data_IF_717005137077
#
_entry.id   IF_717005137077
#
_cell.length_a   1.000
_cell.length_b   1.000
_cell.length_c   1.000
_cell.angle_alpha   90.00
_cell.angle_beta   90.00
_cell.angle_gamma   90.00
#
_symmetry.space_group_name_H-M   'P 1'
#
loop_
_entity.id
_entity.type
_entity.pdbx_description
1 polymer ?
#
# COMPACT_ATOMS: atom_id res chain seq x y z
N UNK A 1 -4.06 -22.85 17.54
CA UNK A 1 -3.11 -22.09 16.83
C UNK A 1 -3.16 -22.03 15.41
N UNK A 2 -2.72 -23.21 14.59
CA UNK A 2 -3.17 -22.91 13.40
C UNK A 2 -4.70 -22.19 12.92
N UNK A 3 -5.86 -22.38 13.38
CA UNK A 3 -6.65 -22.26 12.28
C UNK A 3 -6.94 -20.67 13.30
N UNK A 4 -6.39 -20.04 14.29
CA UNK A 4 -6.50 -18.77 14.52
C UNK A 4 -5.74 -17.82 13.37
N UNK A 5 -5.10 -18.43 12.46
CA UNK A 5 -3.59 -18.03 11.62
C UNK A 5 -4.36 -17.85 10.82
N UNK A 6 -4.85 -19.24 10.06
CA UNK A 6 -5.69 -19.06 9.06
C UNK A 6 -7.17 -18.48 8.88
N UNK A 7 -7.92 -18.50 10.11
CA UNK A 7 -8.80 -17.36 9.93
C UNK A 7 -8.65 -15.76 9.90
N UNK A 8 -7.31 -15.21 10.39
CA UNK A 8 -6.59 -14.05 10.75
C UNK A 8 -6.42 -13.36 9.00
N UNK A 9 -6.36 -14.71 8.34
CA UNK A 9 -5.43 -14.51 6.64
C UNK A 9 -6.72 -14.27 6.00
N UNK A 10 -8.07 -15.29 5.94
CA UNK A 10 -9.10 -15.15 5.04
C UNK A 10 -9.64 -13.98 5.71
N UNK A 11 -9.75 -13.27 6.88
CA UNK A 11 -10.65 -12.24 7.17
C UNK A 11 -9.99 -10.66 6.23
N UNK A 12 -8.60 -11.07 6.47
CA UNK A 12 -7.48 -9.95 5.88
C UNK A 12 -7.02 -8.60 7.02
N UNK A 13 -7.46 -9.38 8.37
CA UNK A 13 -7.42 -8.29 9.50
C UNK A 13 -5.98 -7.88 10.33
N UNK A 14 -5.14 -7.39 9.54
CA UNK A 14 -3.66 -7.08 10.45
C UNK A 14 -3.90 -5.73 10.65
N UNK A 15 -3.47 -5.60 12.28
CA UNK A 15 -3.29 -4.47 13.06
C UNK A 15 -2.50 -3.50 11.98
N UNK A 16 -2.28 -1.90 12.33
CA UNK A 16 -1.73 -1.11 11.42
C UNK A 16 -0.62 -1.05 12.44
N UNK A 17 0.73 -0.87 12.02
CA UNK A 17 1.94 -1.14 12.01
C UNK A 17 2.39 0.61 12.18
N UNK A 18 2.63 1.28 13.26
CA UNK A 18 2.92 2.60 13.76
C UNK A 18 4.09 2.81 13.29
N UNK A 19 5.06 2.67 12.67
CA UNK A 19 6.40 2.89 11.95
C UNK A 19 6.13 2.59 10.68
N UNK A 20 4.81 2.56 9.70
CA UNK A 20 4.97 2.80 8.62
C UNK A 20 4.33 4.04 8.25
N UNK A 21 5.21 4.63 7.06
CA UNK A 21 4.29 5.88 6.10
C UNK A 21 3.23 5.49 5.95
N UNK A 22 1.88 6.62 6.08
CA UNK A 22 0.53 6.09 5.35
C UNK A 22 0.25 5.78 3.97
N UNK A 23 1.69 6.02 2.74
CA UNK A 23 1.45 5.50 2.08
C UNK A 23 1.99 3.74 1.77
N UNK A 24 2.73 3.72 2.68
CA UNK A 24 3.48 2.24 2.62
C UNK A 24 2.50 1.34 3.60
N UNK A 25 1.51 2.10 4.46
CA UNK A 25 0.40 1.16 4.75
C UNK A 25 -1.04 1.08 3.93
N UNK A 26 -1.66 2.29 3.35
CA UNK A 26 -1.82 2.29 2.06
C UNK A 26 -1.52 1.23 0.98
N UNK A 27 -0.83 1.10 1.09
CA UNK A 27 -0.11 -0.23 -0.28
C UNK A 27 -0.32 -1.44 0.62
N UNK A 28 0.28 -1.62 1.26
CA UNK A 28 -0.02 -2.95 2.17
C UNK A 28 -1.93 -3.48 2.12
N UNK A 29 -2.43 -2.19 2.67
CA UNK A 29 -3.96 -3.08 2.92
C UNK A 29 -4.51 -3.42 1.98
N UNK A 30 -3.84 -2.75 0.69
CA UNK A 30 -4.71 -3.06 -1.12
C UNK A 30 -4.10 -4.20 -1.70
N UNK A 31 -3.01 -4.94 -0.74
CA UNK A 31 -1.96 -6.13 -1.01
C UNK A 31 -2.42 -7.10 -0.73
N UNK A 32 -3.31 -6.74 0.90
CA UNK A 32 -4.16 -7.64 1.61
C UNK A 32 -5.25 -8.05 1.31
N UNK A 33 -6.36 -7.72 0.81
CA UNK A 33 -7.68 -7.31 0.12
C UNK A 33 -7.95 -8.66 0.40
N UNK A 34 -9.38 -9.05 0.89
CA UNK A 34 -9.56 -10.29 0.92
C UNK A 34 -10.10 -11.09 -0.29
N UNK A 35 -10.96 -10.07 -0.98
CA UNK A 35 -11.63 -10.57 -2.32
C UNK A 35 -9.83 -10.40 -3.30
N UNK A 36 -9.81 -12.06 -4.19
CA UNK A 36 -8.38 -11.57 -4.69
C UNK A 36 -8.65 -10.13 -5.90
N UNK A 37 -9.90 -10.53 -6.59
CA UNK A 37 -9.97 -9.44 -7.70
C UNK A 37 -9.75 -7.97 -7.12
N UNK A 38 -9.73 -7.43 -6.50
CA UNK A 38 -9.54 -6.45 -5.42
C UNK A 38 -8.22 -5.94 -5.89
N UNK A 39 -7.24 -7.01 -5.76
CA UNK A 39 -6.08 -6.94 -5.42
C UNK A 39 -5.41 -6.59 -6.43
N UNK A 40 -4.52 -5.34 -6.36
CA UNK A 40 -3.81 -4.67 -7.63
C UNK A 40 -2.76 -5.66 -8.15
N UNK A 41 -3.40 -5.34 -9.77
CA UNK A 41 -1.86 -5.99 -10.29
C UNK A 41 -0.22 -5.32 -10.04
N UNK A 42 0.70 -6.84 -9.97
CA UNK A 42 1.78 -6.08 -9.89
C UNK A 42 2.28 -4.62 -10.57
N UNK A 43 1.47 -4.55 -11.86
CA UNK A 43 2.07 -2.94 -12.14
C UNK A 43 1.52 -2.05 -11.73
N UNK A 44 0.25 -2.60 -10.98
CA UNK A 44 -1.11 -1.33 -10.41
C UNK A 44 0.19 -0.91 -8.81
N UNK A 45 0.63 -1.84 -8.22
CA UNK A 45 1.68 -1.84 -7.60
C UNK A 45 2.74 -1.26 -7.35
N UNK A 46 4.15 -1.49 -8.15
CA UNK A 46 4.84 -0.83 -8.96
C UNK A 46 4.51 0.84 -8.94
N UNK A 47 3.47 1.26 -9.49
CA UNK A 47 2.74 2.79 -10.15
C UNK A 47 2.32 3.55 -9.09
N UNK A 48 2.26 2.91 -7.79
CA UNK A 48 1.72 3.28 -6.38
C UNK A 48 2.57 4.42 -5.91
N UNK A 49 2.26 5.87 -5.52
CA UNK A 49 3.19 6.58 -4.60
C UNK A 49 4.16 6.59 -3.80
N UNK A 50 3.79 4.90 -3.02
CA UNK A 50 4.96 4.77 -2.06
C UNK A 50 6.68 4.14 -3.16
N UNK A 51 6.02 4.17 -4.53
CA UNK A 51 7.35 3.52 -4.93
C UNK A 51 7.82 4.61 -5.68
N UNK A 52 6.61 5.25 -6.63
CA UNK A 52 7.25 6.07 -7.46
C UNK A 52 6.95 7.40 -7.04
N UNK A 53 7.31 7.83 -5.66
CA UNK A 53 7.54 9.09 -5.36
C UNK A 53 8.96 9.08 -5.02
N UNK A 54 9.50 9.95 -5.80
CA UNK A 54 11.33 10.16 -5.86
C UNK A 54 11.29 11.42 -4.56
N UNK A 55 12.12 10.54 -3.50
CA UNK A 55 12.66 11.95 -2.22
C UNK A 55 12.89 13.12 -3.11
N UNK A 56 12.63 14.43 -3.00
CA UNK A 56 12.76 15.33 -3.29
C UNK A 56 12.77 15.83 -4.76
N UNK A 57 11.71 16.15 -5.06
CA UNK A 57 11.63 18.06 -5.29
C UNK A 57 11.11 18.91 -4.43
N UNK A 58 11.57 19.49 -3.72
CA UNK A 58 11.01 20.71 -3.05
C UNK A 58 12.00 21.62 -4.31
N UNK A 59 10.56 22.68 -4.41
CA UNK A 59 10.82 23.23 -5.54
C UNK A 59 11.17 22.91 -6.64
N UNK A 60 10.83 24.59 -8.02
CA UNK A 60 10.87 25.18 -9.13
C UNK A 60 10.32 23.88 -10.01
N UNK A 61 8.83 24.36 -10.31
CA UNK A 61 8.59 25.13 -11.82
C UNK A 61 7.34 24.97 -11.95
N UNK A 62 6.98 26.60 -11.28
CA UNK A 62 6.08 27.25 -12.07
C UNK A 62 6.41 27.84 -13.40
N UNK A 63 5.90 27.44 -14.31
CA UNK A 63 6.03 28.45 -15.66
C UNK A 63 4.92 29.00 -15.64
N UNK A 64 4.87 30.55 -15.51
CA UNK A 64 4.68 31.58 -16.00
C UNK A 64 4.30 31.43 -17.82
N UNK A 65 3.87 31.48 -18.44
CA UNK A 65 3.96 31.56 -20.09
C UNK A 65 2.88 31.55 -20.68
#
# INVERSE_FOLDING_TARGET
HRQELYRRIRVARYPPSPHLSPRAQALIARLLAPEPAARPSLRDALDHGFFTQVRGRRGAHSPHG
#
